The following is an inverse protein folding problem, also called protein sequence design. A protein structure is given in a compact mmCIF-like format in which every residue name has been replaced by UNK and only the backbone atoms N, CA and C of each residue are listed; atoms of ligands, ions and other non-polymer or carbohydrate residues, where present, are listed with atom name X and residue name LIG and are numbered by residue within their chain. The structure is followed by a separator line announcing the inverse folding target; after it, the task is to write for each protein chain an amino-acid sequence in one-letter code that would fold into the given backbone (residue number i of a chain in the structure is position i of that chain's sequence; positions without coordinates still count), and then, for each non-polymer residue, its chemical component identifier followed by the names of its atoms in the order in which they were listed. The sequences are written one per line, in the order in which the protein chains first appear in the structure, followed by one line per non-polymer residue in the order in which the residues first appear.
data_IF_635929003742
#
_entry.id   IF_635929003742
#
_cell.length_a   1.000
_cell.length_b   1.000
_cell.length_c   1.000
_cell.angle_alpha   90.00
_cell.angle_beta   90.00
_cell.angle_gamma   90.00
#
_symmetry.space_group_name_H-M   'P 1'
#
loop_
_entity.id
_entity.type
_entity.pdbx_description
1 polymer ?
#
# COMPACT_ATOMS: atom_id res chain seq x y z
N UNK A 1 1.61 -82.97 11.97
CA UNK A 1 2.13 -81.92 12.49
C UNK A 1 2.29 -80.69 11.99
N UNK A 2 1.15 -79.81 12.75
CA UNK A 2 0.87 -78.31 12.51
C UNK A 2 2.09 -77.33 12.30
N UNK A 3 2.06 -76.57 11.35
CA UNK A 3 2.81 -75.52 11.29
C UNK A 3 2.26 -74.67 10.29
N UNK A 4 1.11 -73.61 10.42
CA UNK A 4 0.90 -72.54 10.73
C UNK A 4 2.07 -71.28 10.34
N UNK A 5 2.19 -70.33 9.64
CA UNK A 5 1.67 -69.27 8.74
C UNK A 5 2.04 -68.56 8.38
N UNK A 6 1.71 -67.85 7.01
CA UNK A 6 2.14 -66.99 6.17
C UNK A 6 1.33 -65.62 5.83
N UNK A 7 2.49 -64.79 7.31
CA UNK A 7 1.96 -63.31 7.91
C UNK A 7 2.39 -62.46 6.74
N UNK A 8 1.93 -62.15 5.67
CA UNK A 8 2.51 -61.05 5.32
C UNK A 8 1.27 -59.85 5.81
N UNK A 9 2.36 -59.05 6.00
CA UNK A 9 1.33 -57.45 6.33
C UNK A 9 0.45 -56.89 5.14
N UNK A 10 -0.49 -57.02 5.50
CA UNK A 10 -1.27 -56.12 4.49
C UNK A 10 -0.75 -54.60 5.20
N UNK A 11 0.33 -54.01 3.95
CA UNK A 11 0.36 -52.72 3.90
C UNK A 11 -0.85 -51.56 2.89
N UNK A 12 -2.12 -51.53 3.75
CA UNK A 12 -2.96 -50.49 3.74
C UNK A 12 -4.19 -50.93 4.22
N UNK A 13 -4.09 -50.40 5.42
CA UNK A 13 -5.46 -50.84 6.33
C UNK A 13 -5.94 -49.36 6.10
N UNK A 14 -7.06 -49.62 5.21
CA UNK A 14 -8.09 -48.89 5.26
C UNK A 14 -8.73 -47.92 6.37
N UNK A 15 -8.97 -48.65 7.24
CA UNK A 15 -9.02 -47.66 8.70
C UNK A 15 -8.21 -46.71 9.00
N UNK A 16 -6.66 -46.88 9.17
CA UNK A 16 -5.52 -46.18 9.10
C UNK A 16 -5.45 -44.83 8.14
N UNK A 17 -5.71 -45.06 7.01
CA UNK A 17 -6.37 -43.79 6.50
C UNK A 17 -7.35 -43.13 6.77
N UNK A 18 -8.71 -43.90 6.90
CA UNK A 18 -9.61 -43.26 7.40
C UNK A 18 -9.59 -41.80 8.58
N UNK A 19 -9.15 -42.61 9.58
CA UNK A 19 -8.18 -42.07 10.46
C UNK A 19 -7.20 -40.92 10.45
N UNK A 20 -6.45 -40.55 9.31
CA UNK A 20 -5.61 -39.57 9.03
C UNK A 20 -6.62 -38.10 8.22
N UNK A 21 -7.29 -38.68 7.46
CA UNK A 21 -8.25 -37.85 7.26
C UNK A 21 -9.39 -36.74 8.38
N UNK A 22 -9.52 -37.76 9.22
CA UNK A 22 -10.75 -37.33 10.09
C UNK A 22 -9.36 -36.23 11.14
N UNK A 23 -8.54 -36.14 11.05
CA UNK A 23 -7.68 -35.65 12.09
C UNK A 23 -7.06 -33.74 10.92
N UNK A 24 -7.50 -33.75 9.49
CA UNK A 24 -7.40 -32.97 8.86
C UNK A 24 -8.43 -32.26 9.46
N UNK A 25 -8.62 -31.37 10.10
CA UNK A 25 -9.48 -30.07 10.23
C UNK A 25 -8.71 -28.77 9.57
N UNK A 26 -9.05 -29.03 8.23
CA UNK A 26 -8.38 -27.40 7.41
C UNK A 26 -9.47 -26.19 8.26
N UNK A 27 -8.35 -25.45 8.99
CA UNK A 27 -9.08 -24.41 9.41
C UNK A 27 -9.12 -23.44 8.70
N UNK A 28 -10.11 -23.33 7.81
CA UNK A 28 -10.44 -22.25 6.96
C UNK A 28 -10.88 -20.76 8.16
N UNK A 29 -9.50 -20.37 8.24
CA UNK A 29 -9.84 -19.29 9.20
C UNK A 29 -10.18 -17.99 8.37
N UNK A 30 -11.13 -17.36 8.65
CA UNK A 30 -11.91 -16.56 7.80
C UNK A 30 -11.06 -14.99 8.41
N UNK A 31 -9.95 -14.85 7.32
CA UNK A 31 -9.24 -13.77 7.98
C UNK A 31 -9.54 -12.56 6.92
N UNK A 32 -9.75 -11.22 7.67
CA UNK A 32 -10.04 -10.11 7.06
C UNK A 32 -9.28 -9.56 6.21
N UNK A 33 -9.92 -9.34 5.03
CA UNK A 33 -8.93 -8.63 3.91
C UNK A 33 -8.29 -7.99 4.36
N UNK A 34 -8.06 -6.68 5.54
CA UNK A 34 -7.59 -6.14 6.23
C UNK A 34 -6.51 -6.92 7.09
N UNK A 35 -6.83 -7.64 7.69
CA UNK A 35 -5.41 -8.45 8.18
C UNK A 35 -4.76 -9.08 6.71
N UNK A 36 -4.97 -9.69 5.80
CA UNK A 36 -4.29 -10.37 4.85
C UNK A 36 -3.36 -8.60 4.26
N UNK A 37 -4.15 -7.67 4.33
CA UNK A 37 -3.25 -6.96 3.94
C UNK A 37 -2.27 -6.48 4.79
N UNK A 38 -2.24 -6.10 6.14
CA UNK A 38 -1.18 -6.27 6.95
C UNK A 38 -0.41 -7.23 7.40
N UNK A 39 -0.38 -8.49 7.04
CA UNK A 39 0.51 -10.04 6.29
C UNK A 39 1.43 -9.61 5.70
N UNK A 40 0.90 -9.43 4.53
CA UNK A 40 1.92 -8.85 3.09
C UNK A 40 2.71 -7.77 3.73
N UNK A 41 2.54 -6.47 4.23
CA UNK A 41 2.73 -5.37 4.26
C UNK A 41 4.17 -5.65 5.38
N UNK A 42 4.07 -6.49 6.12
CA UNK A 42 5.26 -7.14 6.92
C UNK A 42 6.50 -7.34 5.82
N UNK A 43 6.48 -7.66 4.74
CA UNK A 43 7.11 -8.21 3.62
C UNK A 43 7.77 -6.96 2.83
N UNK A 44 7.43 -5.85 2.69
CA UNK A 44 7.04 -4.99 2.10
C UNK A 44 8.03 -4.05 2.87
N UNK A 45 8.07 -2.38 2.14
CA UNK A 45 9.08 -1.42 3.18
C UNK A 45 9.15 -1.79 4.17
N UNK A 46 10.30 -1.54 5.46
CA UNK A 46 11.54 -1.87 4.72
C UNK A 46 12.37 -2.60 4.27
N UNK A 47 11.55 -3.99 4.60
CA UNK A 47 12.42 -5.15 3.91
C UNK A 47 12.13 -5.54 2.31
N UNK A 48 11.78 -4.58 1.49
CA UNK A 48 11.72 -4.62 0.52
C UNK A 48 11.72 -3.12 -0.27
N UNK A 49 11.40 -3.37 -1.63
CA UNK A 49 10.78 -2.13 -2.39
C UNK A 49 9.65 -1.72 -2.55
N UNK A 50 9.12 -3.10 -2.67
CA UNK A 50 7.53 -2.93 -2.66
C UNK A 50 6.72 -1.89 -1.44
N UNK A 51 5.60 -1.08 -2.28
CA UNK A 51 4.60 -0.40 -1.52
C UNK A 51 3.80 -1.32 -0.73
N UNK A 52 3.57 -0.95 0.22
CA UNK A 52 2.82 -1.18 1.62
C UNK A 52 1.72 -0.91 1.02
N UNK A 53 0.29 -1.58 1.34
CA UNK A 53 -0.91 -1.09 1.32
C UNK A 53 -0.99 0.27 1.22
N UNK A 54 -1.12 1.22 2.33
CA UNK A 54 -1.17 2.55 2.90
C UNK A 54 -0.07 3.26 2.02
N UNK A 55 0.81 2.91 1.44
CA UNK A 55 1.76 3.65 0.27
C UNK A 55 1.02 3.64 -1.04
N UNK A 56 0.32 2.71 -0.99
CA UNK A 56 -0.49 2.32 -2.21
C UNK A 56 -1.78 3.61 -1.92
N UNK A 57 -2.71 3.09 -1.43
CA UNK A 57 -3.79 4.34 -0.90
C UNK A 57 -3.08 5.53 -1.33
N UNK A 58 -2.16 6.10 -0.25
CA UNK A 58 -1.54 7.55 -0.42
C UNK A 58 -1.21 7.97 -1.66
N UNK A 59 -0.62 7.02 -2.80
CA UNK A 59 -0.20 7.22 -3.98
C UNK A 59 -1.38 7.32 -4.61
N UNK A 60 -2.19 6.70 -5.09
CA UNK A 60 -3.52 6.63 -5.34
C UNK A 60 -4.39 7.61 -5.09
N UNK A 61 -4.47 8.25 -4.07
CA UNK A 61 -4.85 9.78 -3.52
C UNK A 61 -4.10 10.71 -4.44
N UNK A 62 -2.82 10.96 -3.97
CA UNK A 62 -2.38 12.12 -4.88
C UNK A 62 -2.39 11.92 -6.51
N UNK A 63 -2.34 10.40 -6.79
CA UNK A 63 -2.32 10.52 -8.68
C UNK A 63 -3.77 11.05 -9.13
N UNK A 64 -4.51 10.98 -8.42
CA UNK A 64 -6.34 11.67 -8.50
C UNK A 64 -6.13 12.80 -8.31
N UNK A 65 -5.84 13.50 -7.53
CA UNK A 65 -5.40 15.00 -6.84
C UNK A 65 -4.79 15.48 -7.93
N UNK A 66 -3.66 15.18 -8.58
CA UNK A 66 -2.54 15.89 -9.12
C UNK A 66 -3.17 16.06 -10.82
N UNK A 67 -4.00 14.74 -11.17
CA UNK A 67 -4.91 14.52 -12.07
C UNK A 67 -5.77 15.77 -12.35
N UNK A 68 -6.37 15.73 -11.29
CA UNK A 68 -7.74 16.87 -11.12
C UNK A 68 -7.11 17.94 -10.81
N UNK A 69 -5.74 18.55 -10.29
CA UNK A 69 -5.41 20.22 -10.82
C UNK A 69 -4.35 19.80 -12.09
N UNK A 70 -4.77 19.32 -13.38
CA UNK A 70 -4.25 19.38 -14.31
C UNK A 70 -3.09 18.79 -15.09
N UNK A 71 -2.39 18.01 -14.37
CA UNK A 71 -1.22 16.86 -14.40
C UNK A 71 -1.58 16.15 -15.05
N UNK A 72 -0.80 15.48 -16.09
CA UNK A 72 -1.40 14.43 -17.14
C UNK A 72 -0.83 13.40 -15.79
N UNK A 73 -1.51 12.24 -17.04
CA UNK A 73 -1.65 11.11 -16.08
C UNK A 73 -0.64 10.29 -15.68
N UNK A 74 0.96 10.56 -16.74
CA UNK A 74 2.29 10.07 -16.33
C UNK A 74 3.49 11.23 -15.57
N UNK A 75 2.81 12.11 -15.82
CA UNK A 75 3.84 13.60 -14.77
C UNK A 75 2.85 13.21 -13.85
N UNK A 76 1.82 12.84 -13.17
CA UNK A 76 1.26 12.52 -12.07
C UNK A 76 1.81 11.37 -11.19
N UNK A 77 2.53 10.21 -12.27
CA UNK A 77 2.91 9.00 -11.46
C UNK A 77 3.68 9.02 -11.33
N UNK A 78 4.52 9.98 -12.33
CA UNK A 78 6.04 10.05 -11.85
C UNK A 78 6.41 10.76 -10.71
N UNK A 79 5.30 12.45 -10.23
CA UNK A 79 5.67 12.81 -9.12
C UNK A 79 5.12 12.16 -7.88
N UNK A 80 4.38 11.30 -8.26
CA UNK A 80 3.20 10.39 -7.14
C UNK A 80 4.40 9.68 -6.49
N UNK A 81 5.14 8.95 -7.43
CA UNK A 81 6.16 7.69 -7.35
C UNK A 81 7.25 8.45 -6.19
N UNK A 82 7.77 9.58 -6.78
CA UNK A 82 8.92 10.64 -5.93
C UNK A 82 8.61 11.19 -4.54
N UNK A 83 6.86 11.14 -4.42
CA UNK A 83 6.48 11.07 -2.85
C UNK A 83 6.44 10.32 -2.17
N UNK A 84 6.58 9.03 -2.99
CA UNK A 84 6.84 7.55 -1.89
C UNK A 84 8.06 7.69 -1.44
N UNK A 85 9.18 8.21 -2.07
CA UNK A 85 10.24 7.82 -1.35
C UNK A 85 10.85 9.27 -0.09
N UNK A 86 9.65 10.47 -0.52
CA UNK A 86 9.93 11.62 0.27
C UNK A 86 9.46 11.32 1.67
N UNK A 87 8.35 10.27 1.80
CA UNK A 87 7.58 9.83 2.77
C UNK A 87 8.55 8.95 3.92
N UNK A 88 8.98 7.69 3.05
CA UNK A 88 9.74 6.98 3.50
C UNK A 88 11.42 7.75 4.44
N UNK A 89 11.67 8.66 3.50
CA UNK A 89 12.88 9.93 4.15
C UNK A 89 12.24 10.82 5.38
N UNK A 90 10.83 10.59 5.86
CA UNK A 90 10.69 11.48 6.25
C UNK A 90 10.80 13.14 6.04
N UNK A 91 10.75 12.99 5.35
CA UNK A 91 11.23 14.56 4.53
C UNK A 91 10.22 15.71 4.94
N UNK A 92 10.10 16.80 5.22
CA UNK A 92 9.10 17.24 5.63
C UNK A 92 8.81 18.44 4.75
N UNK A 93 9.35 18.28 3.31
CA UNK A 93 9.26 19.35 2.13
C UNK A 93 7.64 18.89 1.52
N UNK A 94 6.63 19.45 1.30
CA UNK A 94 5.43 18.94 0.53
C UNK A 94 5.25 19.57 -1.07
N UNK A 95 4.47 19.49 -1.88
CA UNK A 95 4.34 20.22 -2.88
C UNK A 95 3.10 20.70 -3.07
N UNK A 96 2.84 22.18 -3.41
CA UNK A 96 1.39 22.72 -3.31
C UNK A 96 0.82 22.13 -3.78
N UNK A 97 1.02 20.75 -5.13
CA UNK A 97 -0.31 19.76 -5.46
C UNK A 97 -0.81 19.41 -4.12
N UNK A 98 -0.32 19.66 -3.08
CA UNK A 98 -0.96 18.90 -1.91
C UNK A 98 -1.91 19.01 -1.39
N UNK A 99 -1.61 20.66 -1.45
CA UNK A 99 -1.98 21.71 -0.27
C UNK A 99 -4.03 22.00 -0.87
N UNK A 100 -4.54 21.96 -0.15
CA UNK A 100 -5.87 22.31 0.20
C UNK A 100 -6.18 23.88 -0.13
N UNK A 101 -4.87 24.38 -0.22
CA UNK A 101 -5.30 26.50 -0.93
C UNK A 101 -5.05 25.89 -2.33
N UNK A 102 -4.60 25.26 -2.79
CA UNK A 102 -4.22 25.37 -4.46
C UNK A 102 -5.78 25.14 -5.42
N UNK A 103 -5.66 26.15 -5.50
CA UNK A 103 -7.08 26.21 -6.86
C UNK A 103 -6.50 25.59 -8.21
N UNK A 104 -8.02 25.35 -8.84
CA UNK A 104 -7.73 24.46 -10.35
C UNK A 104 -6.74 25.33 -11.25
N UNK A 105 -6.60 26.62 -11.34
CA UNK A 105 -6.44 27.33 -11.90
C UNK A 105 -4.37 27.56 -11.67
N UNK A 106 -4.04 27.08 -10.90
CA UNK A 106 -2.52 27.05 -10.32
C UNK A 106 -2.44 27.90 -9.25
N UNK A 107 -3.24 28.55 -8.96
CA UNK A 107 -3.06 29.60 -7.66
C UNK A 107 -3.06 29.07 -6.18
N UNK A 108 -2.04 29.65 -5.90
CA UNK A 108 -2.42 29.62 -4.14
C UNK A 108 -2.71 30.71 -3.37
N UNK A 109 -3.87 29.99 -2.70
CA UNK A 109 -4.53 31.24 -1.96
C UNK A 109 -3.81 31.41 -0.51
N UNK A 110 -3.35 30.55 0.24
CA UNK A 110 -2.61 31.04 1.12
C UNK A 110 -1.36 31.59 1.38
N UNK A 111 -0.32 31.99 0.29
CA UNK A 111 0.79 32.21 -0.08
C UNK A 111 0.28 33.56 -0.82
N UNK A 112 0.51 35.13 -0.07
CA UNK A 112 0.42 36.10 -0.64
C UNK A 112 1.28 37.09 -0.82
N UNK A 113 1.49 37.87 -2.23
CA UNK A 113 2.32 38.60 -2.28
C UNK A 113 1.92 39.95 -2.68
N UNK A 114 1.93 40.95 -1.92
CA UNK A 114 1.46 42.31 -2.56
C UNK A 114 -0.09 42.03 -2.14
N UNK A 115 -0.39 40.88 -1.09
CA UNK A 115 -2.18 40.92 -0.88
C UNK A 115 -2.88 40.11 -2.03
N UNK A 116 -2.46 39.37 -2.81
CA UNK A 116 -2.26 38.75 -4.34
C UNK A 116 -2.00 37.28 -3.80
N UNK A 117 -3.00 36.43 -4.22
CA UNK A 117 -2.45 34.99 -4.40
C UNK A 117 -1.43 35.11 -5.24
N UNK A 118 -0.62 33.87 -5.43
CA UNK A 118 0.86 34.03 -6.53
C UNK A 118 0.20 32.59 -7.10
N UNK A 119 1.01 32.23 -8.01
CA UNK A 119 1.24 30.85 -8.90
C UNK A 119 2.39 30.39 -8.20
N UNK A 120 2.24 28.95 -7.71
CA UNK A 120 3.44 28.44 -6.68
C UNK A 120 4.48 27.37 -7.44
N UNK A 121 5.29 27.17 -7.16
CA UNK A 121 6.07 26.07 -8.18
C UNK A 121 5.30 24.83 -7.93
N UNK A 122 4.62 24.56 -8.02
CA UNK A 122 3.48 23.20 -7.83
C UNK A 122 3.70 22.01 -7.62
N UNK A 123 5.45 21.54 -8.40
CA UNK A 123 5.82 20.68 -8.92
C UNK A 123 7.44 20.12 -7.76
N UNK A 124 7.44 21.27 -7.29
CA UNK A 124 8.64 21.33 -6.69
C UNK A 124 8.54 21.08 -5.00
N UNK A 125 9.41 20.55 -4.39
CA UNK A 125 9.22 20.08 -3.27
C UNK A 125 9.83 21.35 -2.17
N UNK A 126 8.69 21.84 -1.67
CA UNK A 126 9.08 23.20 -0.89
C UNK A 126 8.90 23.53 0.91
N UNK A 127 9.37 23.82 1.02
CA UNK A 127 8.63 24.27 3.09
C UNK A 127 7.66 25.45 2.51
N UNK A 128 6.93 25.48 3.57
CA UNK A 128 5.62 26.16 3.48
C UNK A 128 4.65 25.94 4.69
N UNK A 129 4.85 27.53 5.63
CA UNK A 129 4.61 27.12 6.78
C UNK A 129 2.48 27.15 7.18
N UNK A 130 1.79 27.54 5.77
CA UNK A 130 0.76 27.68 5.43
C UNK A 130 -0.03 26.54 4.60
N UNK A 131 0.89 25.68 4.94
CA UNK A 131 0.53 24.41 4.08
C UNK A 131 -0.52 23.79 5.33
N UNK A 132 -1.69 22.83 4.00
CA UNK A 132 -2.60 22.38 5.12
C UNK A 132 -2.68 21.23 3.75
N UNK A 133 -2.48 19.29 3.90
CA UNK A 133 -2.49 18.58 3.30
C UNK A 133 -4.25 18.28 3.24
N UNK A 134 -4.41 17.82 2.12
CA UNK A 134 -5.51 17.28 1.72
C UNK A 134 -5.61 16.05 0.82
N UNK A 135 -5.16 14.93 1.22
CA UNK A 135 -5.07 13.90 0.97
C UNK A 135 -5.86 12.98 2.18
#
# INVERSE_FOLDING_TARGET
MQKAGRDSPAANDAAQVLALVASSEVSTQVVSPAALIADLDRWAWPHSQAMTGREIDTFAARLARFTDKGLSLIDGEALADKLVTRDREADERRLCLECVHLARNGLCKAVTTGGKPIEPVSTVLQRCDSFAAQL
#
